data_IF_016495763131
#
_entry.id   IF_016495763131
#
_cell.length_a   1.000
_cell.length_b   1.000
_cell.length_c   1.000
_cell.angle_alpha   90.00
_cell.angle_beta   90.00
_cell.angle_gamma   90.00
#
_symmetry.space_group_name_H-M   'P 1'
#
loop_
_entity.id
_entity.type
_entity.pdbx_description
1 polymer ?
#
# COMPACT_ATOMS: atom_id res chain seq x y z
N UNK A 1 106.15 9.57 3.35
CA UNK A 1 104.78 9.06 3.38
C UNK A 1 104.05 10.30 3.89
N UNK A 2 103.14 10.46 2.07
CA UNK A 2 102.00 11.05 2.08
C UNK A 2 100.84 10.40 2.38
N UNK A 3 99.96 10.31 3.63
CA UNK A 3 98.46 9.82 3.50
C UNK A 3 97.76 10.30 2.60
N UNK A 4 97.19 9.25 2.27
CA UNK A 4 95.90 9.29 0.55
C UNK A 4 95.07 9.75 1.99
N UNK A 5 94.62 11.15 0.45
CA UNK A 5 92.81 11.57 1.17
C UNK A 5 91.80 10.45 1.22
N UNK A 6 91.50 10.79 2.83
CA UNK A 6 90.03 9.85 3.14
C UNK A 6 89.09 10.79 2.43
N UNK A 7 88.20 9.66 1.44
CA UNK A 7 87.28 10.39 0.80
C UNK A 7 86.17 9.88 1.89
N UNK A 8 85.89 10.89 3.03
CA UNK A 8 84.88 11.30 3.25
C UNK A 8 83.56 11.60 2.68
N UNK A 9 83.14 10.66 1.75
CA UNK A 9 81.49 10.34 1.81
C UNK A 9 80.59 10.97 2.34
N UNK A 10 80.10 11.99 2.16
CA UNK A 10 79.15 12.48 3.43
C UNK A 10 78.04 12.19 2.71
N UNK A 11 76.97 11.44 3.72
CA UNK A 11 75.92 11.66 4.47
C UNK A 11 75.07 12.23 3.31
N UNK A 12 75.19 12.71 2.51
CA UNK A 12 74.08 12.75 0.86
C UNK A 12 73.78 11.94 0.56
N UNK A 13 73.99 10.20 0.81
CA UNK A 13 73.17 9.22 0.34
C UNK A 13 72.38 9.04 1.36
N UNK A 14 72.39 9.23 2.83
CA UNK A 14 71.69 8.91 3.63
C UNK A 14 70.27 10.14 3.71
N UNK A 15 70.58 11.54 3.23
CA UNK A 15 70.06 12.73 3.15
C UNK A 15 68.94 12.47 1.85
N UNK A 16 69.40 11.66 0.96
CA UNK A 16 68.99 11.36 -0.36
C UNK A 16 67.65 10.26 0.29
N UNK A 17 68.08 9.26 1.21
CA UNK A 17 67.45 7.80 1.71
C UNK A 17 66.47 8.70 2.25
N UNK A 18 66.46 9.76 3.07
CA UNK A 18 65.50 10.43 4.71
C UNK A 18 64.61 11.00 3.76
N UNK A 19 65.51 12.19 2.45
CA UNK A 19 63.90 12.84 1.65
C UNK A 19 63.30 12.02 1.01
N UNK A 20 63.50 10.58 0.66
CA UNK A 20 62.61 9.94 -0.41
C UNK A 20 61.22 9.06 0.50
N UNK A 21 61.90 8.59 1.99
CA UNK A 21 61.33 8.49 3.01
C UNK A 21 59.99 9.23 3.47
N UNK A 22 60.32 10.42 3.65
CA UNK A 22 59.07 11.37 4.00
C UNK A 22 58.56 11.81 2.81
N UNK A 23 59.02 11.67 1.69
CA UNK A 23 58.23 12.07 0.29
C UNK A 23 56.73 10.63 0.33
N UNK A 24 57.80 9.47 0.84
CA UNK A 24 56.67 8.32 0.77
C UNK A 24 55.42 8.14 1.74
N UNK A 25 55.97 8.28 2.94
CA UNK A 25 55.15 8.85 4.02
C UNK A 25 54.19 9.81 3.75
N UNK A 26 54.41 11.06 3.32
CA UNK A 26 53.49 12.18 2.55
C UNK A 26 52.83 11.51 2.01
N UNK A 27 53.12 11.00 0.62
CA UNK A 27 52.50 10.44 -0.54
C UNK A 27 51.42 9.78 0.10
N UNK A 28 51.61 8.35 1.45
CA UNK A 28 50.75 7.60 2.00
C UNK A 28 49.44 8.44 2.44
N UNK A 29 50.33 9.32 3.11
CA UNK A 29 48.77 10.25 3.50
C UNK A 29 47.99 10.87 3.10
N UNK A 30 48.69 11.33 1.48
CA UNK A 30 47.78 12.10 0.86
C UNK A 30 46.53 10.94 0.60
N UNK A 31 47.07 10.14 -0.21
CA UNK A 31 46.09 8.42 -0.79
C UNK A 31 45.33 8.02 0.22
N UNK A 32 45.81 8.30 1.40
CA UNK A 32 44.83 7.81 3.04
C UNK A 32 43.32 8.99 3.36
N UNK A 33 44.06 10.11 3.03
CA UNK A 33 42.95 11.58 3.14
C UNK A 33 42.33 11.56 1.87
N UNK A 34 42.51 10.92 0.68
CA UNK A 34 41.93 11.64 -0.16
C UNK A 34 40.80 11.28 0.01
N UNK A 35 39.81 12.35 -0.53
CA UNK A 35 38.22 12.52 -0.42
C UNK A 35 37.91 11.45 -1.74
N UNK A 36 36.77 11.02 -1.98
CA UNK A 36 36.20 11.06 -2.72
C UNK A 36 36.01 12.07 -3.93
N UNK A 37 35.83 12.49 -5.28
CA UNK A 37 34.98 13.61 -5.71
C UNK A 37 34.26 13.47 -5.98
N UNK A 38 33.62 12.49 -6.41
CA UNK A 38 32.27 12.59 -6.38
C UNK A 38 31.26 11.14 -5.45
N UNK A 39 30.33 12.26 -4.58
CA UNK A 39 29.32 11.54 -3.67
C UNK A 39 28.76 10.35 -4.25
N UNK A 40 29.39 9.03 -2.90
CA UNK A 40 28.80 7.96 -3.24
C UNK A 40 27.62 7.22 -2.34
N UNK A 41 27.40 8.55 -1.41
CA UNK A 41 26.43 8.17 -0.34
C UNK A 41 25.05 7.95 -1.38
N UNK A 42 23.82 7.10 -0.30
CA UNK A 42 22.76 6.80 -0.87
C UNK A 42 21.81 8.21 -0.41
N UNK A 43 20.98 8.54 -1.69
CA UNK A 43 20.43 10.14 -1.24
C UNK A 43 19.71 9.69 -0.23
N UNK A 44 18.90 10.67 0.49
CA UNK A 44 18.34 11.27 2.04
C UNK A 44 16.57 10.35 1.33
N UNK A 45 16.28 9.47 1.97
CA UNK A 45 14.87 8.49 2.19
C UNK A 45 14.11 9.82 2.71
N UNK A 46 13.10 10.53 1.81
CA UNK A 46 12.20 11.04 2.07
C UNK A 46 11.14 10.71 2.32
N UNK A 47 10.27 10.87 3.10
CA UNK A 47 8.90 10.01 3.67
C UNK A 47 7.86 10.19 2.93
N UNK A 48 7.71 11.46 2.17
CA UNK A 48 6.54 11.98 1.31
C UNK A 48 6.90 11.76 0.17
N UNK A 49 8.25 10.76 -0.31
CA UNK A 49 8.31 10.10 -1.48
C UNK A 49 7.30 8.95 -1.49
N UNK A 50 7.89 8.27 -0.14
CA UNK A 50 7.29 6.78 0.10
C UNK A 50 5.45 7.18 0.27
N UNK A 51 5.46 8.17 0.66
CA UNK A 51 3.91 8.14 1.27
C UNK A 51 2.70 8.97 -0.10
N UNK A 52 2.12 8.29 -0.74
CA UNK A 52 1.53 9.41 -1.69
C UNK A 52 0.21 9.52 -1.35
N UNK A 53 0.66 10.84 -0.20
CA UNK A 53 -1.01 11.53 0.37
C UNK A 53 -1.75 12.07 -0.58
N UNK A 54 -1.40 12.83 -1.56
CA UNK A 54 -2.63 12.88 -2.88
C UNK A 54 -3.47 11.73 -3.15
N UNK A 55 -3.12 10.55 -2.96
CA UNK A 55 -3.50 9.21 -3.34
C UNK A 55 -4.78 8.81 -2.06
N UNK A 56 -3.71 8.81 -0.80
CA UNK A 56 -4.75 8.51 0.43
C UNK A 56 -5.94 9.77 0.40
N UNK A 57 -5.51 10.98 0.37
CA UNK A 57 -6.63 11.83 0.82
C UNK A 57 -7.82 11.57 -0.30
N UNK A 58 -7.40 11.28 -1.16
CA UNK A 58 -8.99 11.08 -2.53
C UNK A 58 -9.23 9.44 -1.97
N UNK A 59 -8.69 8.79 -1.85
CA UNK A 59 -9.29 7.27 -1.26
C UNK A 59 -10.31 7.74 -0.46
N UNK A 60 -10.13 7.96 0.69
CA UNK A 60 -10.15 8.34 2.05
C UNK A 60 -11.40 9.37 1.64
N UNK A 61 -11.47 10.68 0.95
CA UNK A 61 -12.77 11.33 0.48
C UNK A 61 -13.40 10.12 -0.13
N UNK A 62 -13.38 9.67 -1.37
CA UNK A 62 -13.96 8.20 -1.82
C UNK A 62 -15.06 7.50 -0.76
N UNK A 63 -14.10 6.70 -0.03
CA UNK A 63 -15.00 6.16 1.28
C UNK A 63 -16.29 6.57 2.38
N UNK A 64 -15.45 8.20 2.67
CA UNK A 64 -16.56 8.71 3.30
C UNK A 64 -17.49 8.98 2.51
N UNK A 65 -17.93 9.23 1.34
CA UNK A 65 -19.50 9.49 0.42
C UNK A 65 -19.95 8.26 0.43
N UNK A 66 -19.21 7.08 0.10
CA UNK A 66 -19.58 5.34 -0.41
C UNK A 66 -20.14 5.15 1.37
N UNK A 67 -19.83 5.51 2.73
CA UNK A 67 -19.69 5.09 4.08
C UNK A 67 -21.51 6.09 3.96
N UNK A 68 -21.62 7.25 3.84
CA UNK A 68 -22.56 8.40 4.14
C UNK A 68 -23.65 7.65 2.77
N UNK A 69 -23.58 7.24 1.94
CA UNK A 69 -24.25 6.74 1.05
C UNK A 69 -25.20 5.19 1.35
N UNK A 70 -24.15 4.36 2.38
CA UNK A 70 -24.72 3.36 2.46
C UNK A 70 -25.30 3.07 3.54
N UNK A 71 -24.92 4.27 4.82
CA UNK A 71 -25.90 4.34 5.98
C UNK A 71 -27.68 5.13 5.48
N UNK A 72 -27.38 5.84 4.36
CA UNK A 72 -28.17 6.67 3.74
C UNK A 72 -29.47 5.18 3.00
N UNK A 73 -28.75 4.36 2.78
CA UNK A 73 -29.38 3.62 1.92
C UNK A 73 -30.32 2.42 2.97
N UNK A 74 -28.95 2.02 4.20
CA UNK A 74 -29.96 1.18 5.56
C UNK A 74 -31.16 1.96 5.73
N UNK A 75 -30.85 3.14 6.23
CA UNK A 75 -31.77 3.83 7.16
C UNK A 75 -33.49 3.33 5.42
N UNK A 76 -33.53 4.13 4.76
CA UNK A 76 -34.59 3.68 3.76
C UNK A 76 -34.97 2.33 3.49
N UNK A 77 -34.36 1.33 3.44
CA UNK A 77 -34.45 -0.17 3.83
C UNK A 77 -35.22 -0.55 5.01
N UNK A 78 -34.57 -0.25 5.81
CA UNK A 78 -35.37 -0.37 7.82
C UNK A 78 -36.45 0.71 7.13
N UNK A 79 -36.62 1.13 6.68
CA UNK A 79 -37.99 1.97 6.26
C UNK A 79 -39.31 1.45 6.03
N UNK A 80 -38.93 1.22 4.55
CA UNK A 80 -39.46 0.20 4.17
C UNK A 80 -40.21 -1.50 4.15
N UNK A 81 -38.62 -2.08 5.37
CA UNK A 81 -39.34 -3.27 5.95
C UNK A 81 -40.69 -2.94 7.08
N UNK A 82 -40.28 -2.23 7.65
CA UNK A 82 -40.95 -1.25 8.82
C UNK A 82 -42.37 -1.24 8.49
N UNK A 83 -42.39 -0.53 6.92
CA UNK A 83 -43.91 -0.36 6.77
C UNK A 83 -44.52 -1.22 5.90
N UNK A 84 -43.82 -2.28 5.09
CA UNK A 84 -44.15 -3.67 4.58
C UNK A 84 -44.59 -3.99 5.73
N UNK A 85 -44.37 -4.70 7.03
CA UNK A 85 -44.69 -4.95 7.90
C UNK A 85 -46.57 -4.60 8.39
N UNK A 86 -46.97 -3.47 8.35
CA UNK A 86 -48.11 -2.72 8.98
C UNK A 86 -48.87 -2.48 8.23
N UNK A 87 -48.33 -2.61 6.42
CA UNK A 87 -49.44 -2.77 5.55
C UNK A 87 -49.92 -4.18 4.89
N UNK A 88 -49.23 -5.02 5.86
CA UNK A 88 -50.14 -6.64 5.58
C UNK A 88 -50.86 -6.70 6.90
N UNK A 89 -50.95 -5.73 7.59
CA UNK A 89 -52.15 -6.12 9.22
C UNK A 89 -53.27 -5.54 8.90
N UNK A 90 -53.63 -4.73 7.86
CA UNK A 90 -54.70 -4.26 7.63
C UNK A 90 -55.57 -4.90 6.42
N UNK A 91 -55.85 -6.27 6.94
CA UNK A 91 -56.82 -6.70 5.99
C UNK A 91 -58.22 -7.42 7.06
N UNK A 92 -58.73 -6.52 7.69
CA UNK A 92 -59.96 -7.04 8.59
C UNK A 92 -61.39 -7.30 6.57
N UNK A 93 -61.72 -8.38 7.55
CA UNK A 93 -62.59 -9.01 6.21
C UNK A 93 -63.73 -8.10 5.39
N UNK A 94 -63.83 -7.93 4.09
CA UNK A 94 -65.16 -7.43 3.28
C UNK A 94 -64.72 -7.48 1.88
N UNK A 95 -64.38 -8.80 1.21
CA UNK A 95 -64.95 -8.81 -0.18
C UNK A 95 -64.94 -10.11 -0.35
N UNK A 96 -66.52 -10.49 -0.53
CA UNK A 96 -67.26 -11.40 -1.55
C UNK A 96 -66.26 -12.42 -2.35
N UNK A 97 -66.63 -13.40 -2.49
CA UNK A 97 -66.54 -14.49 -3.16
C UNK A 97 -66.70 -13.83 -4.69
N UNK A 98 -65.95 -13.98 -5.57
CA UNK A 98 -66.09 -14.03 -7.10
C UNK A 98 -65.05 -15.22 -7.27
N UNK A 99 -66.05 -16.36 -7.98
CA UNK A 99 -65.16 -17.11 -8.88
C UNK A 99 -64.76 -16.66 -9.91
N UNK A 100 -63.25 -17.19 -10.18
CA UNK A 100 -62.57 -16.55 -11.63
C UNK A 100 -62.10 -18.10 -12.24
N UNK A 101 -63.02 -18.60 -13.45
CA UNK A 101 -62.18 -19.70 -14.24
C UNK A 101 -61.22 -19.06 -14.69
N UNK A 102 -60.15 -20.39 -14.41
CA UNK A 102 -58.48 -20.42 -14.97
C UNK A 102 -58.89 -20.40 -16.42
N UNK A 103 -58.81 -19.87 -17.12
CA UNK A 103 -58.11 -19.86 -18.32
C UNK A 103 -56.58 -19.98 -18.58
N UNK A 104 -55.54 -20.93 -18.81
CA UNK A 104 -54.24 -21.60 -18.64
C UNK A 104 -53.70 -19.98 -19.79
N UNK A 105 -52.75 -19.36 -18.87
CA UNK A 105 -51.20 -19.07 -19.99
C UNK A 105 -50.05 -18.95 -18.67
N UNK A 106 -48.98 -19.68 -19.04
CA UNK A 106 -47.81 -19.96 -18.49
C UNK A 106 -47.12 -19.01 -18.69
N UNK A 107 -46.57 -17.56 -17.86
CA UNK A 107 -46.03 -16.96 -18.23
C UNK A 107 -44.33 -17.08 -17.84
N UNK A 108 -43.50 -17.30 -18.84
CA UNK A 108 -42.28 -17.80 -18.61
C UNK A 108 -41.29 -16.49 -17.56
N UNK A 109 -41.27 -17.03 -16.55
CA UNK A 109 -39.97 -16.24 -15.59
C UNK A 109 -38.90 -16.20 -16.80
N UNK A 110 -38.11 -14.83 -16.63
CA UNK A 110 -36.87 -14.71 -17.72
C UNK A 110 -35.78 -14.21 -16.44
N UNK A 111 -35.95 -14.94 -15.62
CA UNK A 111 -34.81 -14.80 -14.33
C UNK A 111 -33.65 -15.86 -14.82
N UNK A 112 -32.00 -15.19 -14.09
CA UNK A 112 -30.82 -16.39 -14.62
C UNK A 112 -31.15 -17.25 -13.44
N UNK A 113 -30.79 -19.00 -13.66
CA UNK A 113 -30.36 -19.70 -12.57
C UNK A 113 -30.01 -19.40 -11.41
N UNK A 114 -28.90 -18.39 -11.23
CA UNK A 114 -28.10 -17.70 -10.24
C UNK A 114 -28.29 -17.30 -9.16
N UNK A 115 -29.60 -16.70 -9.20
CA UNK A 115 -29.65 -16.10 -7.75
C UNK A 115 -31.11 -16.60 -7.15
N UNK A 116 -31.00 -17.95 -7.12
CA UNK A 116 -32.17 -18.55 -6.80
C UNK A 116 -31.29 -18.96 -5.03
N UNK A 117 -31.80 -18.22 -3.76
CA UNK A 117 -31.19 -18.81 -2.81
C UNK A 117 -32.12 -20.08 -2.88
N UNK A 118 -31.25 -21.17 -2.15
CA UNK A 118 -31.84 -22.77 -2.41
C UNK A 118 -32.21 -22.21 -0.81
N UNK A 119 -33.71 -23.16 -0.65
CA UNK A 119 -34.58 -23.22 0.73
C UNK A 119 -33.66 -24.55 1.77
N UNK A 120 -32.66 -24.43 2.47
CA UNK A 120 -31.72 -25.11 3.19
C UNK A 120 -33.26 -25.57 4.31
N UNK A 121 -33.23 -26.98 3.76
CA UNK A 121 -34.54 -27.80 4.59
C UNK A 121 -33.33 -29.04 4.92
N UNK A 122 -32.99 -28.38 6.11
CA UNK A 122 -32.61 -30.06 7.33
C UNK A 122 -32.29 -29.01 8.39
N UNK A 123 -32.40 -29.74 9.76
CA UNK A 123 -33.78 -30.67 10.00
C UNK A 123 -33.40 -30.82 11.84
N UNK A 124 -34.61 -30.57 12.18
CA UNK A 124 -35.19 -31.04 13.65
C UNK A 124 -34.20 -32.16 13.77
N UNK A 125 -33.55 -32.21 14.66
CA UNK A 125 -33.52 -33.27 15.96
C UNK A 125 -32.30 -33.38 16.87
N UNK A 126 -33.13 -33.78 18.46
CA UNK A 126 -32.13 -33.36 19.17
C UNK A 126 -31.18 -32.64 19.73
#
# INVERSE_FOLDING_TARGET
MHRAPQLTFPCASEYSWRAWEKAYEDHRRKVQSAQPLVDTCAPLTFRHLQLKLKRLKLEEERLSIIQRDNLLLLEKVASVMRTRRQAGSKNNSTHRRRSCRETGAAGRCHWAPSLCPHPTRADSLL
#
